data_IF_090117995306
#
_entry.id   IF_090117995306
#
_cell.length_a   1.000
_cell.length_b   1.000
_cell.length_c   1.000
_cell.angle_alpha   90.00
_cell.angle_beta   90.00
_cell.angle_gamma   90.00
#
_symmetry.space_group_name_H-M   'P 1'
#
loop_
_entity.id
_entity.type
_entity.pdbx_description
1 polymer ?
#
# COMPACT_ATOMS: atom_id res chain seq x y z
N UNK A 1 8.25 0.88 -20.92
CA UNK A 1 7.60 0.74 -20.15
C UNK A 1 8.27 0.36 -18.94
N UNK A 2 8.64 1.52 -17.72
CA UNK A 2 9.20 0.58 -16.84
C UNK A 2 8.07 0.49 -15.71
N UNK A 3 8.24 -0.57 -15.18
CA UNK A 3 7.66 -1.21 -14.31
C UNK A 3 8.32 -1.05 -13.40
N UNK A 4 7.74 -0.94 -12.21
CA UNK A 4 8.66 -1.08 -10.55
C UNK A 4 7.64 -1.74 -9.89
N UNK A 5 8.26 -3.30 -9.65
CA UNK A 5 7.63 -4.20 -9.04
C UNK A 5 8.09 -3.27 -7.50
N UNK A 6 7.01 -2.65 -6.66
CA UNK A 6 6.88 -2.48 -5.07
C UNK A 6 6.97 -3.39 -4.29
N UNK A 7 7.55 -4.62 -4.07
CA UNK A 7 7.31 -5.48 -3.01
C UNK A 7 8.32 -5.08 -1.86
N UNK A 8 8.20 -4.93 -1.03
CA UNK A 8 9.87 -4.48 0.20
C UNK A 8 8.74 -5.14 1.56
N UNK A 9 9.62 -6.32 1.79
CA UNK A 9 8.70 -7.19 3.47
C UNK A 9 9.91 -6.89 3.99
N UNK A 10 10.65 -6.05 5.48
CA UNK A 10 11.35 -6.27 6.26
C UNK A 10 11.13 -6.03 7.83
N UNK A 11 11.24 -6.59 8.39
CA UNK A 11 11.35 -6.48 9.92
C UNK A 11 12.94 -5.69 10.65
N UNK A 12 12.42 -4.03 10.91
CA UNK A 12 13.47 -3.93 11.63
C UNK A 12 13.34 -2.14 11.69
N UNK A 13 13.68 -1.14 12.66
CA UNK A 13 13.15 0.01 12.79
C UNK A 13 13.37 0.77 12.03
N UNK A 14 12.60 1.48 11.27
CA UNK A 14 12.73 3.09 10.85
C UNK A 14 14.06 2.87 8.93
N UNK A 15 14.15 1.66 8.55
CA UNK A 15 14.53 1.89 7.40
C UNK A 15 13.34 1.27 6.37
N UNK A 16 13.77 2.10 5.04
CA UNK A 16 13.23 1.85 3.91
C UNK A 16 14.09 1.30 2.32
N UNK A 17 14.09 -0.09 2.30
CA UNK A 17 15.44 -0.32 1.48
C UNK A 17 14.69 -0.92 0.10
N UNK A 18 15.10 -0.92 -0.98
CA UNK A 18 14.51 -1.33 -2.41
C UNK A 18 15.64 -2.48 -2.76
N UNK A 19 15.20 -3.44 -3.42
CA UNK A 19 16.08 -4.81 -3.79
C UNK A 19 15.97 -5.22 -5.49
N UNK A 20 17.56 -4.57 -5.45
CA UNK A 20 18.11 -4.29 -7.17
C UNK A 20 18.69 -5.63 -7.12
N UNK A 21 18.66 -6.53 -8.26
CA UNK A 21 18.88 -7.68 -9.05
C UNK A 21 20.87 -7.70 -8.95
N UNK A 22 21.83 -7.55 -8.09
CA UNK A 22 23.21 -6.99 -8.48
C UNK A 22 23.74 -7.80 -9.22
N UNK A 23 24.17 -7.27 -10.61
CA UNK A 23 25.30 -7.78 -11.34
C UNK A 23 26.43 -7.11 -10.73
N UNK A 24 27.50 -8.44 -10.84
CA UNK A 24 28.92 -8.26 -10.61
C UNK A 24 29.31 -8.75 -11.73
N UNK A 25 29.86 -7.35 -12.09
CA UNK A 25 31.39 -7.53 -13.42
C UNK A 25 32.22 -9.07 -12.63
N UNK A 26 32.47 -9.93 -13.10
CA UNK A 26 33.31 -11.26 -12.75
C UNK A 26 34.79 -11.11 -13.30
N UNK A 27 35.48 -10.89 -12.29
CA UNK A 27 36.81 -10.88 -12.35
C UNK A 27 37.45 -12.15 -13.49
N UNK A 28 38.63 -11.67 -14.11
CA UNK A 28 39.13 -12.94 -14.99
C UNK A 28 39.24 -14.16 -14.27
N UNK A 29 38.96 -15.35 -13.75
CA UNK A 29 39.29 -16.80 -12.88
C UNK A 29 38.84 -16.64 -11.93
N UNK A 30 37.72 -15.90 -12.11
CA UNK A 30 36.87 -16.22 -10.74
C UNK A 30 35.81 -17.52 -10.90
N UNK A 31 35.36 -18.13 -9.87
CA UNK A 31 34.49 -19.48 -10.03
C UNK A 31 32.78 -18.61 -9.71
N UNK A 32 32.43 -19.03 -10.49
CA UNK A 32 30.88 -18.67 -10.41
C UNK A 32 29.75 -19.30 -9.48
N UNK A 33 30.32 -18.56 -8.66
CA UNK A 33 29.23 -19.38 -7.30
C UNK A 33 27.54 -18.50 -7.34
N UNK A 34 26.45 -19.01 -7.99
CA UNK A 34 25.37 -18.91 -8.19
C UNK A 34 24.70 -18.94 -6.82
N UNK A 35 25.08 -18.05 -5.61
CA UNK A 35 24.42 -16.92 -4.63
C UNK A 35 23.55 -16.26 -4.98
N UNK A 36 22.10 -15.87 -4.99
CA UNK A 36 21.46 -14.53 -4.75
C UNK A 36 22.22 -13.71 -3.87
N UNK A 37 22.68 -12.36 -4.66
CA UNK A 37 23.28 -10.75 -4.05
C UNK A 37 22.26 -9.75 -3.53
N UNK A 38 21.90 -9.87 -2.49
CA UNK A 38 21.21 -8.82 -2.68
C UNK A 38 21.60 -7.16 -1.79
N UNK A 39 21.82 -6.26 -2.98
CA UNK A 39 22.15 -4.93 -2.79
C UNK A 39 20.87 -4.09 -2.34
N UNK A 40 20.96 -3.40 -1.18
CA UNK A 40 19.73 -2.77 -0.29
C UNK A 40 20.75 -1.31 -0.84
N UNK A 41 19.32 -0.46 -1.31
CA UNK A 41 19.99 0.71 -1.46
C UNK A 41 18.55 1.43 -0.48
N UNK A 42 19.05 2.39 0.37
CA UNK A 42 18.30 3.26 1.69
C UNK A 42 17.62 4.23 0.39
N UNK A 43 16.37 4.32 0.13
CA UNK A 43 15.88 5.31 0.00
C UNK A 43 16.27 6.87 1.02
N UNK A 44 15.67 6.61 1.79
CA UNK A 44 15.65 7.65 3.33
C UNK A 44 15.14 6.86 4.26
N UNK A 45 15.71 7.47 5.07
CA UNK A 45 16.22 6.60 6.76
C UNK A 45 15.15 7.27 7.55
N UNK A 46 14.30 8.22 7.16
CA UNK A 46 13.05 8.55 8.02
C UNK A 46 11.91 8.52 7.37
N UNK A 47 10.78 7.74 7.86
CA UNK A 47 9.98 7.31 7.74
C UNK A 47 8.42 8.00 7.46
N UNK A 48 8.74 9.23 7.31
CA UNK A 48 7.82 10.43 7.25
C UNK A 48 8.51 11.75 5.89
N UNK A 49 9.83 11.26 5.82
CA UNK A 49 10.43 12.18 4.44
C UNK A 49 9.79 11.48 3.11
N UNK A 50 8.94 12.86 2.39
CA UNK A 50 8.95 12.55 0.99
C UNK A 50 10.10 12.26 0.22
N UNK A 51 9.58 11.26 -0.80
CA UNK A 51 11.17 11.25 -1.94
C UNK A 51 10.77 10.92 -3.17
N UNK A 52 11.64 11.37 -4.49
CA UNK A 52 10.99 11.50 -5.78
C UNK A 52 11.83 10.05 -6.05
N UNK A 53 10.51 9.34 -6.77
CA UNK A 53 11.06 8.02 -7.74
C UNK A 53 10.92 8.13 -9.16
N UNK A 54 11.29 7.70 -10.03
CA UNK A 54 10.70 8.27 -11.51
C UNK A 54 10.23 9.50 -12.14
N UNK A 55 10.61 10.24 -10.98
CA UNK A 55 9.52 11.91 -11.43
C UNK A 55 8.44 12.15 -11.19
N UNK A 56 8.26 11.00 -9.81
CA UNK A 56 6.72 11.29 -9.15
C UNK A 56 7.18 10.82 -7.66
N UNK A 57 6.45 12.35 -6.79
CA UNK A 57 6.81 12.13 -5.68
C UNK A 57 6.42 11.09 -4.37
N UNK A 58 6.85 10.55 -3.75
CA UNK A 58 6.49 9.52 -2.69
C UNK A 58 6.00 9.96 -1.38
N UNK A 59 4.84 10.51 -0.88
CA UNK A 59 4.73 10.19 0.50
C UNK A 59 4.59 9.50 1.46
N UNK A 60 5.50 9.27 1.93
CA UNK A 60 5.36 7.96 3.14
C UNK A 60 4.13 7.67 3.98
N UNK A 61 3.69 7.01 4.19
CA UNK A 61 2.07 6.86 5.14
C UNK A 61 2.47 5.89 6.59
N UNK A 62 3.33 6.36 7.20
CA UNK A 62 3.23 4.68 8.51
C UNK A 62 1.75 4.33 9.16
N UNK A 63 1.79 3.08 8.59
CA UNK A 63 0.65 2.23 9.39
C UNK A 63 1.70 1.23 10.06
N UNK A 64 0.33 1.15 11.34
CA UNK A 64 0.54 -0.08 12.12
C UNK A 64 0.53 -1.69 11.31
N UNK A 65 1.12 -2.84 11.13
CA UNK A 65 1.03 -4.10 10.98
C UNK A 65 1.72 -5.10 12.31
N UNK A 66 0.37 -5.23 13.41
CA UNK A 66 0.98 -5.71 14.14
C UNK A 66 0.63 -4.95 15.53
N UNK A 67 1.36 -4.88 16.56
CA UNK A 67 1.43 -4.03 18.06
C UNK A 67 2.66 -2.96 17.63
N UNK A 68 4.00 -4.04 17.74
CA UNK A 68 5.57 -2.84 17.49
C UNK A 68 5.89 -2.95 16.56
N UNK A 69 4.98 -3.07 14.86
CA UNK A 69 6.27 -2.73 13.77
C UNK A 69 5.09 -2.07 13.06
N UNK A 70 6.06 -0.92 12.09
CA UNK A 70 5.73 -0.38 11.58
C UNK A 70 5.67 -0.38 9.91
N UNK A 71 4.50 -0.67 9.33
CA UNK A 71 4.39 -0.66 7.55
C UNK A 71 4.40 0.37 7.40
N UNK A 72 4.57 0.41 5.74
CA UNK A 72 4.42 2.28 5.21
C UNK A 72 3.48 1.79 3.78
N UNK A 73 2.45 2.31 3.97
CA UNK A 73 1.72 2.45 2.88
C UNK A 73 2.88 3.69 2.25
N UNK A 74 1.95 4.33 0.93
CA UNK A 74 2.27 5.74 -0.16
C UNK A 74 0.83 6.21 -0.82
N UNK A 75 1.48 7.71 -0.74
CA UNK A 75 0.76 8.46 -1.34
C UNK A 75 1.68 9.10 -2.16
N UNK A 76 0.82 9.00 -3.47
CA UNK A 76 1.71 9.48 -4.85
C UNK A 76 1.03 10.17 -5.84
N UNK A 77 0.63 11.40 -6.71
CA UNK A 77 0.53 11.18 -8.06
C UNK A 77 0.01 12.76 -7.67
N UNK A 78 -0.19 13.71 -8.43
CA UNK A 78 -0.75 15.45 -7.96
C UNK A 78 -2.11 15.10 -8.62
N UNK A 79 -2.53 15.20 -9.78
CA UNK A 79 -3.62 14.67 -11.16
C UNK A 79 -4.59 13.62 -10.00
N UNK A 80 -4.27 12.39 -10.08
CA UNK A 80 -4.76 11.72 -9.89
C UNK A 80 -4.30 10.82 -8.68
N UNK A 81 -4.66 11.28 -6.77
CA UNK A 81 -4.02 10.81 -6.12
C UNK A 81 -4.06 9.60 -5.45
N UNK A 82 -3.71 8.88 -5.40
CA UNK A 82 -3.52 7.50 -5.03
C UNK A 82 -2.58 7.11 -3.40
N UNK A 83 -3.36 6.84 -2.85
CA UNK A 83 -2.48 5.82 -1.77
C UNK A 83 -3.06 4.23 -1.90
N UNK A 84 -1.78 4.01 -1.37
CA UNK A 84 -1.96 2.46 -1.55
C UNK A 84 -1.17 1.83 0.35
N UNK A 85 -1.81 0.88 0.64
CA UNK A 85 -1.85 0.63 1.79
C UNK A 85 -1.26 -0.92 1.86
N UNK A 86 -0.51 -1.81 1.93
CA UNK A 86 -1.07 -3.46 2.37
C UNK A 86 -0.06 -3.81 3.52
N UNK A 87 -0.66 -4.54 4.37
CA UNK A 87 -0.02 -5.01 5.75
C UNK A 87 -0.68 -3.96 6.70
N UNK A 88 -1.67 -3.93 7.20
CA UNK A 88 -1.77 -2.95 8.35
C UNK A 88 -3.20 -3.48 8.69
N UNK A 89 -2.83 -3.24 10.14
CA UNK A 89 -3.71 -3.59 11.56
C UNK A 89 -4.36 -2.33 11.73
N UNK A 90 -3.58 -1.45 11.80
CA UNK A 90 -4.17 -0.19 12.23
C UNK A 90 -3.71 1.00 12.14
N UNK A 91 -4.87 2.15 11.67
CA UNK A 91 -3.81 3.38 11.35
C UNK A 91 -3.38 4.18 12.88
N UNK A 92 -2.06 4.68 12.43
CA UNK A 92 -1.72 5.39 14.16
C UNK A 92 -2.35 6.85 14.24
N UNK A 93 -2.44 6.82 15.52
CA UNK A 93 -3.24 7.87 16.03
C UNK A 93 -2.12 8.99 15.80
N UNK A 94 -2.67 10.35 15.99
CA UNK A 94 -1.64 11.64 15.80
C UNK A 94 -0.63 11.94 16.55
N UNK A 95 -0.56 10.85 18.00
CA UNK A 95 0.58 10.87 18.77
C UNK A 95 1.25 10.06 18.23
N UNK A 96 1.29 9.06 17.79
CA UNK A 96 2.60 7.82 17.57
C UNK A 96 2.95 8.42 16.30
N UNK A 97 3.17 9.08 15.33
CA UNK A 97 3.67 9.27 14.12
C UNK A 97 2.65 10.61 13.16
N UNK A 98 2.86 11.20 12.36
CA UNK A 98 2.72 12.08 11.49
C UNK A 98 1.04 11.91 11.07
N UNK A 99 0.23 12.07 11.74
CA UNK A 99 -1.27 11.24 11.40
C UNK A 99 -1.79 11.20 10.04
N UNK A 100 -1.24 9.47 9.89
CA UNK A 100 -2.10 8.97 8.43
C UNK A 100 -3.12 10.00 7.68
N UNK A 101 -4.24 10.23 8.76
CA UNK A 101 -5.43 10.73 8.22
C UNK A 101 -5.14 12.28 7.85
N UNK A 102 -4.29 13.03 8.32
CA UNK A 102 -3.88 14.28 8.04
C UNK A 102 -2.77 14.72 6.84
N UNK A 103 -2.54 13.55 6.76
CA UNK A 103 -1.63 12.93 4.96
C UNK A 103 -2.56 12.70 4.18
N UNK A 104 -3.67 12.40 4.61
CA UNK A 104 -5.02 11.18 3.62
C UNK A 104 -6.54 12.72 3.61
N UNK A 105 -6.38 13.31 5.03
CA UNK A 105 -7.65 14.31 4.40
C UNK A 105 -7.85 15.25 3.86
N UNK A 106 -8.41 15.40 2.51
CA UNK A 106 -9.13 16.23 2.58
C UNK A 106 -10.59 15.22 1.75
N UNK A 107 -11.31 14.80 2.89
CA UNK A 107 -12.99 13.94 2.47
C UNK A 107 -13.58 14.32 1.53
N UNK A 108 -13.29 16.09 1.11
CA UNK A 108 -14.14 16.44 0.04
C UNK A 108 -13.18 17.56 -0.60
N UNK A 109 -13.48 17.66 -2.27
CA UNK A 109 -12.64 18.82 -3.12
C UNK A 109 -11.70 18.27 -3.38
N UNK A 110 -10.98 19.50 -3.48
CA UNK A 110 -9.56 19.39 -4.62
C UNK A 110 -8.36 18.45 -3.66
N UNK A 111 -8.66 17.64 -2.47
CA UNK A 111 -7.70 16.15 -1.92
C UNK A 111 -8.27 15.47 -1.44
N UNK A 112 -9.54 14.97 -1.97
CA UNK A 112 -9.89 13.84 -2.06
C UNK A 112 -8.91 12.81 -2.63
N UNK A 113 -8.99 11.30 -2.29
CA UNK A 113 -8.05 9.91 -2.85
C UNK A 113 -9.12 9.93 -4.14
N UNK A 114 -8.33 10.15 -5.62
CA UNK A 114 -8.92 8.90 -6.41
C UNK A 114 -9.17 7.39 -6.22
N UNK A 115 -8.03 7.09 -5.60
CA UNK A 115 -7.91 5.88 -5.88
C UNK A 115 -6.91 5.65 -4.06
N UNK A 116 -7.84 4.50 -3.34
CA UNK A 116 -7.00 3.36 -2.00
C UNK A 116 -7.48 2.35 -2.32
N UNK A 117 -6.13 1.97 -2.30
CA UNK A 117 -5.78 0.24 -2.76
C UNK A 117 -5.50 -0.09 -0.59
N UNK A 118 -6.03 -0.93 -0.43
CA UNK A 118 -6.19 -1.11 1.24
C UNK A 118 -5.76 -2.91 1.40
N UNK A 119 -5.53 -2.65 2.16
CA UNK A 119 -5.43 -4.54 3.07
C UNK A 119 -6.53 -4.71 2.98
N UNK A 120 -7.22 -6.26 3.09
CA UNK A 120 -7.95 -7.27 3.36
C UNK A 120 -7.91 -8.40 3.74
N UNK A 121 -7.53 -8.96 4.96
CA UNK A 121 -6.79 -10.49 4.90
C UNK A 121 -8.19 -11.34 5.14
N UNK A 122 -8.65 -11.33 5.67
CA UNK A 122 -10.11 -12.48 6.28
C UNK A 122 -11.62 -11.70 5.99
N UNK A 123 -12.56 -12.59 5.42
CA UNK A 123 -13.94 -11.72 5.37
C UNK A 123 -14.31 -11.14 6.66
N UNK A 124 -14.19 -11.53 7.81
CA UNK A 124 -14.54 -11.79 9.24
C UNK A 124 -13.97 -11.43 10.33
N UNK A 125 -14.23 -10.88 11.36
CA UNK A 125 -13.62 -10.92 12.46
C UNK A 125 -12.40 -9.76 12.34
N UNK A 126 -11.24 -10.00 13.19
CA UNK A 126 -10.09 -9.13 13.22
C UNK A 126 -9.00 -9.89 13.26
N UNK A 127 -7.66 -9.49 12.96
CA UNK A 127 -6.70 -10.08 12.53
C UNK A 127 -5.34 -9.07 13.46
N UNK A 128 -4.50 -9.29 14.15
CA UNK A 128 -3.67 -8.95 14.77
C UNK A 128 -2.96 -7.86 14.28
N UNK A 129 -2.44 -8.25 12.79
CA UNK A 129 -1.35 -7.74 12.25
C UNK A 129 -2.23 -7.27 11.01
N UNK A 130 -3.11 -7.81 10.07
CA UNK A 130 -3.99 -7.09 9.22
C UNK A 130 -5.26 -6.70 9.87
N UNK A 131 -5.98 -5.88 8.60
CA UNK A 131 -7.11 -5.14 8.39
C UNK A 131 -7.82 -6.74 7.79
N UNK A 132 -9.11 -7.35 8.87
CA UNK A 132 -10.25 -7.74 7.72
C UNK A 132 -11.29 -7.30 7.18
N UNK A 133 -12.28 -7.47 6.41
CA UNK A 133 -13.25 -6.92 5.51
C UNK A 133 -14.24 -5.74 6.91
N UNK A 134 -14.55 -5.83 7.59
CA UNK A 134 -15.14 -5.22 8.75
C UNK A 134 -14.33 -3.58 9.15
N UNK A 135 -12.81 -4.09 8.81
CA UNK A 135 -12.22 -2.87 9.32
C UNK A 135 -11.83 -1.81 7.89
N UNK A 136 -11.80 -2.61 7.05
CA UNK A 136 -10.98 -2.50 5.97
C UNK A 136 -12.91 -1.03 5.07
N UNK A 137 -13.52 -1.79 5.53
CA UNK A 137 -14.74 -1.15 5.28
C UNK A 137 -15.12 0.27 5.74
N UNK A 138 -14.43 -0.19 7.39
CA UNK A 138 -15.11 0.74 8.31
C UNK A 138 -13.93 1.87 7.91
N UNK A 139 -12.71 1.49 7.86
CA UNK A 139 -11.49 3.03 6.58
C UNK A 139 -11.89 3.41 5.77
N UNK A 140 -12.32 2.51 4.72
CA UNK A 140 -12.81 3.41 3.38
C UNK A 140 -13.82 4.36 3.64
N UNK A 141 -14.95 3.97 4.72
CA UNK A 141 -15.92 5.09 5.25
C UNK A 141 -15.21 6.11 5.67
N UNK A 142 -14.58 5.89 6.60
CA UNK A 142 -14.16 7.33 7.21
C UNK A 142 -12.73 8.52 6.31
N UNK A 143 -12.29 7.41 5.63
CA UNK A 143 -11.71 8.03 4.80
C UNK A 143 -12.28 8.58 2.80
N UNK A 144 -13.55 8.05 2.69
CA UNK A 144 -14.00 8.66 1.64
C UNK A 144 -13.48 8.68 0.54
N UNK A 145 -12.72 7.80 -0.14
CA UNK A 145 -12.14 7.86 -1.38
C UNK A 145 -13.13 7.92 -2.32
N UNK A 146 -12.75 8.22 -3.91
CA UNK A 146 -13.49 8.02 -5.29
C UNK A 146 -14.01 6.74 -5.56
N UNK A 147 -12.84 5.96 -5.60
CA UNK A 147 -13.25 4.45 -5.56
C UNK A 147 -11.91 3.66 -4.35
N UNK A 148 -12.51 2.83 -4.31
CA UNK A 148 -11.21 1.80 -3.71
C UNK A 148 -11.08 0.28 -3.67
N UNK A 149 -9.69 -0.48 -4.09
CA UNK A 149 -9.23 -1.38 -4.00
C UNK A 149 -8.97 -2.72 -3.31
N UNK A 150 -9.65 -3.41 -2.86
CA UNK A 150 -9.00 -4.40 -1.85
C UNK A 150 -7.98 -5.29 -2.01
N UNK A 151 -6.95 -5.59 -1.35
CA UNK A 151 -5.68 -6.51 -1.75
C UNK A 151 -5.07 -7.08 -0.44
N UNK A 152 -4.25 -8.22 -0.34
CA UNK A 152 -4.23 -9.02 0.61
C UNK A 152 -5.21 -10.35 1.59
N UNK A 153 -6.21 -10.48 0.29
CA UNK A 153 -7.07 -11.40 0.43
C UNK A 153 -6.40 -12.71 0.42
N UNK A 154 -7.23 -13.19 1.83
CA UNK A 154 -6.79 -15.11 1.60
C UNK A 154 -7.91 -15.76 0.70
N UNK A 155 -7.90 -17.19 0.52
CA UNK A 155 -8.67 -18.26 -0.36
C UNK A 155 -9.70 -18.23 0.01
N UNK A 156 -10.44 -17.43 1.35
CA UNK A 156 -11.78 -17.10 2.07
C UNK A 156 -12.43 -16.75 0.95
N UNK A 157 -11.86 -15.69 -0.13
CA UNK A 157 -12.71 -14.28 -0.74
C UNK A 157 -12.49 -15.40 -2.40
N UNK A 158 -13.72 -15.35 -2.66
CA UNK A 158 -14.11 -15.81 -3.79
C UNK A 158 -14.66 -14.05 -4.66
N UNK A 159 -13.50 -14.38 -5.51
CA UNK A 159 -13.41 -12.82 -6.22
C UNK A 159 -14.94 -12.38 -7.00
N UNK A 160 -16.07 -13.14 -7.49
CA UNK A 160 -16.76 -13.02 -8.37
C UNK A 160 -18.30 -12.75 -7.48
N UNK A 161 -18.16 -13.89 -6.43
CA UNK A 161 -18.84 -13.67 -5.27
C UNK A 161 -19.08 -12.65 -4.27
N UNK A 162 -17.90 -12.13 -4.21
CA UNK A 162 -17.51 -11.36 -2.49
C UNK A 162 -17.91 -9.53 -3.27
N UNK A 163 -17.22 -9.36 -4.61
CA UNK A 163 -17.58 -8.60 -5.24
C UNK A 163 -18.89 -7.92 -5.68
N UNK A 164 -20.01 -9.17 -5.89
CA UNK A 164 -21.34 -9.01 -5.86
C UNK A 164 -21.97 -8.08 -4.47
N UNK A 165 -21.46 -8.40 -3.36
CA UNK A 165 -22.03 -8.42 -1.74
C UNK A 165 -20.81 -7.10 -1.41
N UNK A 166 -19.76 -6.57 -2.60
CA UNK A 166 -19.33 -5.11 -2.14
C UNK A 166 -19.94 -4.24 -3.43
N UNK A 167 -20.53 -4.85 -4.94
CA UNK A 167 -21.18 -3.09 -5.21
C UNK A 167 -22.95 -3.17 -4.38
N UNK A 168 -23.56 -4.33 -3.73
CA UNK A 168 -24.28 -3.73 -2.84
C UNK A 168 -23.85 -3.01 -1.73
N UNK A 169 -22.91 -2.69 -0.99
CA UNK A 169 -22.20 -2.07 -0.23
C UNK A 169 -21.59 -0.50 -0.79
N UNK A 170 -21.17 -0.55 -2.03
CA UNK A 170 -20.76 0.60 -2.91
C UNK A 170 -21.94 1.35 -3.23
N UNK A 171 -23.33 0.69 -3.62
CA UNK A 171 -24.27 1.30 -3.63
C UNK A 171 -25.00 2.13 -2.94
N UNK A 172 -24.68 1.58 -1.44
CA UNK A 172 -25.48 1.98 -0.11
C UNK A 172 -24.93 3.04 0.88
N UNK A 173 -23.01 2.97 0.01
CA UNK A 173 -22.42 4.03 0.89
C UNK A 173 -22.23 5.17 0.14
N UNK A 174 -22.53 4.99 -1.46
CA UNK A 174 -21.76 5.85 -2.40
C UNK A 174 -20.05 5.80 -3.17
N UNK A 175 -19.82 4.60 -2.07
CA UNK A 175 -18.00 4.73 -2.33
C UNK A 175 -18.22 3.30 -3.41
N UNK A 176 -17.58 3.00 -4.66
CA UNK A 176 -17.10 2.41 -5.24
C UNK A 176 -15.89 1.58 -4.92
N UNK A 177 -16.02 -0.04 -4.23
CA UNK A 177 -15.27 -0.98 -3.61
C UNK A 177 -15.03 -2.40 -4.51
N UNK A 178 -14.32 -2.49 -4.89
CA UNK A 178 -13.58 -4.30 -5.46
C UNK A 178 -12.83 -4.87 -4.66
N UNK A 179 -12.70 -5.79 -4.89
CA UNK A 179 -11.33 -6.62 -4.64
C UNK A 179 -10.41 -6.95 -5.98
N UNK A 180 -9.50 -6.27 -5.77
CA UNK A 180 -8.51 -5.92 -6.76
C UNK A 180 -7.93 -7.76 -7.50
N UNK A 181 -7.33 -8.08 -8.49
CA UNK A 181 -6.58 -9.18 -8.98
C UNK A 181 -5.52 -9.16 -9.75
N UNK A 182 -4.53 -9.98 -9.71
CA UNK A 182 -3.89 -10.20 -9.97
C UNK A 182 -3.90 -9.73 -11.90
N UNK A 183 -2.90 -8.90 -12.07
CA UNK A 183 -2.41 -8.28 -13.66
C UNK A 183 -3.53 -6.83 -13.93
N UNK A 184 -4.65 -6.63 -12.82
CA UNK A 184 -5.50 -6.01 -13.19
C UNK A 184 -4.80 -4.50 -13.41
N UNK A 185 -4.79 -3.16 -14.11
CA UNK A 185 -4.28 -2.25 -14.86
C UNK A 185 -5.38 -1.18 -14.69
N UNK A 186 -5.23 0.09 -14.10
CA UNK A 186 -5.72 1.27 -13.75
C UNK A 186 -5.14 2.01 -14.57
N UNK A 187 -5.87 2.34 -16.06
CA UNK A 187 -5.13 3.95 -16.76
C UNK A 187 -5.60 5.04 -15.81
N UNK A 188 -4.25 6.38 -15.74
CA UNK A 188 -4.71 7.15 -14.92
C UNK A 188 -3.79 8.06 -14.90
N UNK A 189 -3.89 9.45 -15.06
CA UNK A 189 -2.79 10.13 -15.43
C UNK A 189 -2.23 10.81 -13.97
N UNK A 190 -0.82 10.39 -13.94
CA UNK A 190 -0.28 11.02 -12.18
C UNK A 190 0.35 12.38 -12.07
N UNK A 191 0.54 13.13 -13.34
CA UNK A 191 1.28 14.10 -13.62
C UNK A 191 0.78 15.61 -14.33
#
# INVERSE_FOLDING_TARGET
MKSLPIWVKLDLPKQFHTVCNGQKKLKEGQEVRRVAQLEWNIIKSDIEEPFTSSGLQFVPLPVMHGEDYISLGFLFGARFRIAYVSDVSRFPTNTEHGSFASAVILKTGAGQLDLLILDTLYKTGSHNTHFCLPQTLDAVKRLCPKRALLIGMTHEFDHHKDNQALREWSRREGIPVELAYDGLRIPIDLK
#
